data_IF_077016582533
#
_entry.id   IF_077016582533
#
_cell.length_a   1.000
_cell.length_b   1.000
_cell.length_c   1.000
_cell.angle_alpha   90.00
_cell.angle_beta   90.00
_cell.angle_gamma   90.00
#
_symmetry.space_group_name_H-M   'P 1'
#
loop_
_entity.id
_entity.type
_entity.pdbx_description
1 polymer ?
#
# COMPACT_ATOMS: atom_id res chain seq x y z
N UNK A 1 -14.32 -12.19 -26.27
CA UNK A 1 -14.77 -11.30 -25.18
C UNK A 1 -14.81 -12.07 -23.91
N UNK A 2 -14.69 -11.99 -22.77
CA UNK A 2 -15.14 -12.78 -21.60
C UNK A 2 -15.19 -11.59 -20.27
N UNK A 3 -16.68 -11.61 -19.77
CA UNK A 3 -16.57 -10.70 -18.25
C UNK A 3 -16.19 -11.82 -17.39
N UNK A 4 -15.69 -11.94 -16.33
CA UNK A 4 -15.79 -12.58 -14.85
C UNK A 4 -15.52 -11.59 -13.93
N UNK A 5 -17.09 -11.66 -13.71
CA UNK A 5 -17.34 -11.28 -11.72
C UNK A 5 -17.09 -12.18 -10.72
N UNK A 6 -15.61 -12.12 -10.05
CA UNK A 6 -15.85 -12.69 -8.82
C UNK A 6 -17.02 -11.87 -7.55
N UNK A 7 -17.19 -12.93 -7.28
CA UNK A 7 -18.46 -12.80 -6.04
C UNK A 7 -17.68 -13.51 -4.75
N UNK A 8 -17.42 -12.92 -2.86
CA UNK A 8 -17.54 -14.21 -2.41
C UNK A 8 -19.12 -14.53 -2.54
N UNK A 9 -18.67 -15.96 -2.69
CA UNK A 9 -20.06 -17.04 -1.60
C UNK A 9 -20.16 -18.09 -3.15
N UNK A 10 -21.18 -18.61 -3.12
CA UNK A 10 -21.88 -19.85 -4.54
C UNK A 10 -21.47 -19.47 -5.66
N UNK A 11 -20.64 -19.96 -6.50
CA UNK A 11 -20.50 -19.48 -7.88
C UNK A 11 -19.13 -19.01 -7.62
N UNK A 12 -18.21 -18.55 -6.35
CA UNK A 12 -16.88 -18.08 -6.67
C UNK A 12 -15.73 -19.29 -7.18
N UNK A 13 -16.20 -20.21 -7.02
CA UNK A 13 -14.71 -20.88 -7.57
C UNK A 13 -14.79 -21.55 -9.13
N UNK A 14 -15.99 -21.45 -10.00
CA UNK A 14 -16.84 -21.15 -11.48
C UNK A 14 -16.04 -20.40 -12.06
N UNK A 15 -16.61 -19.16 -11.31
CA UNK A 15 -15.98 -17.62 -11.67
C UNK A 15 -14.27 -17.49 -11.93
N UNK A 16 -13.60 -18.08 -10.23
CA UNK A 16 -12.08 -18.27 -10.67
C UNK A 16 -11.38 -18.84 -11.78
N UNK A 17 -12.07 -20.48 -12.01
CA UNK A 17 -12.11 -21.11 -13.21
C UNK A 17 -11.57 -20.62 -14.51
N UNK A 18 -13.12 -19.88 -14.78
CA UNK A 18 -12.74 -19.03 -16.00
C UNK A 18 -12.24 -17.66 -16.51
N UNK A 19 -12.10 -16.98 -14.48
CA UNK A 19 -11.18 -16.08 -14.91
C UNK A 19 -9.52 -16.26 -15.09
N UNK A 20 -8.97 -17.52 -14.27
CA UNK A 20 -7.93 -18.05 -14.33
C UNK A 20 -7.38 -18.73 -15.86
N UNK A 21 -8.85 -19.05 -16.99
CA UNK A 21 -8.42 -19.68 -17.95
C UNK A 21 -7.89 -18.62 -19.10
N UNK A 22 -8.83 -17.55 -18.68
CA UNK A 22 -8.39 -16.16 -19.54
C UNK A 22 -6.90 -15.62 -18.83
N UNK A 23 -6.73 -15.90 -18.03
CA UNK A 23 -4.85 -15.33 -18.09
C UNK A 23 -4.25 -16.04 -17.95
N UNK A 24 -4.24 -17.03 -17.83
CA UNK A 24 -3.26 -18.47 -18.20
C UNK A 24 -3.55 -18.47 -19.80
N UNK A 25 -4.46 -18.38 -20.65
CA UNK A 25 -4.52 -18.33 -21.98
C UNK A 25 -3.24 -17.09 -22.68
N UNK A 26 -3.35 -15.75 -22.00
CA UNK A 26 -2.50 -14.65 -22.10
C UNK A 26 -1.00 -14.91 -21.51
N UNK A 27 -0.50 -15.82 -20.35
CA UNK A 27 0.72 -16.40 -20.22
C UNK A 27 1.14 -17.43 -21.11
N UNK A 28 0.25 -18.26 -21.46
CA UNK A 28 0.82 -19.35 -22.91
C UNK A 28 0.99 -18.19 -24.03
N UNK A 29 0.32 -17.46 -24.48
CA UNK A 29 0.84 -16.99 -25.20
C UNK A 29 2.41 -16.13 -25.63
N UNK A 30 2.41 -15.55 -23.97
CA UNK A 30 3.85 -15.22 -23.73
C UNK A 30 4.82 -16.10 -23.61
N UNK A 31 4.27 -17.19 -23.67
CA UNK A 31 5.36 -18.48 -23.35
C UNK A 31 5.78 -18.57 -24.36
N UNK A 32 5.01 -18.65 -25.80
CA UNK A 32 5.21 -18.73 -27.17
C UNK A 32 5.89 -17.35 -28.06
N UNK A 33 5.62 -16.01 -27.67
CA UNK A 33 6.53 -15.09 -27.81
C UNK A 33 7.91 -14.66 -27.00
N UNK A 34 7.89 -15.16 -25.84
CA UNK A 34 9.00 -15.24 -25.09
C UNK A 34 8.83 -14.11 -24.41
N UNK A 35 7.61 -13.21 -24.30
CA UNK A 35 7.70 -11.83 -23.64
C UNK A 35 6.23 -11.23 -23.11
N UNK A 36 5.88 -10.94 -22.26
CA UNK A 36 4.90 -10.42 -21.52
C UNK A 36 5.21 -8.62 -20.84
N UNK A 37 3.68 -7.86 -21.56
CA UNK A 37 3.26 -6.47 -21.31
C UNK A 37 2.65 -6.77 -19.73
N UNK A 38 3.31 -5.69 -18.74
CA UNK A 38 2.48 -5.64 -17.56
C UNK A 38 2.46 -4.12 -17.62
N UNK A 39 1.15 -3.53 -17.90
CA UNK A 39 0.44 -2.15 -17.50
C UNK A 39 0.43 -1.84 -15.97
N UNK A 40 0.35 -1.14 -15.32
CA UNK A 40 -0.04 -0.80 -13.83
C UNK A 40 0.13 0.29 -13.43
N UNK A 41 -0.85 0.52 -12.74
CA UNK A 41 -1.48 2.20 -12.50
C UNK A 41 -1.06 2.70 -11.22
N UNK A 42 -0.09 3.92 -10.89
CA UNK A 42 0.91 4.08 -10.09
C UNK A 42 0.40 4.31 -8.48
N UNK A 43 -1.05 3.24 -8.13
CA UNK A 43 -1.27 2.65 -6.99
C UNK A 43 -0.44 1.98 -6.15
N UNK A 44 -0.60 2.15 -4.95
CA UNK A 44 0.69 0.87 -4.15
C UNK A 44 -0.03 -0.67 -4.60
N UNK A 45 -1.51 -0.78 -4.09
CA UNK A 45 -2.04 -2.21 -4.45
C UNK A 45 -2.03 -2.45 -6.37
N UNK A 46 -2.13 -1.89 -6.56
CA UNK A 46 -2.02 -2.13 -8.54
C UNK A 46 -0.02 -2.89 -8.47
N UNK A 47 0.61 -1.99 -7.93
CA UNK A 47 1.93 -2.10 -7.69
C UNK A 47 2.21 -3.41 -6.88
N UNK A 48 1.70 -3.75 -6.19
CA UNK A 48 2.04 -5.07 -5.54
C UNK A 48 1.11 -5.92 -6.37
N UNK A 49 -0.12 -6.23 -6.95
CA UNK A 49 -0.42 -6.99 -7.74
C UNK A 49 -0.35 -7.59 -9.45
N UNK A 50 0.73 -6.08 -9.60
CA UNK A 50 1.25 -6.25 -10.75
C UNK A 50 2.83 -7.17 -10.54
N UNK A 51 3.83 -6.79 -9.20
CA UNK A 51 4.92 -7.90 -9.16
C UNK A 51 4.04 -9.19 -8.86
N UNK A 52 3.32 -9.42 -8.29
CA UNK A 52 2.76 -11.28 -8.40
C UNK A 52 2.74 -11.75 -9.78
N UNK A 53 1.99 -10.95 -10.72
CA UNK A 53 2.02 -11.05 -12.23
C UNK A 53 4.01 -11.56 -12.86
N UNK A 54 4.35 -10.42 -12.70
CA UNK A 54 5.85 -10.22 -12.94
C UNK A 54 6.49 -11.68 -12.36
N UNK A 55 6.15 -12.13 -11.10
CA UNK A 55 7.20 -13.37 -10.48
C UNK A 55 6.01 -14.38 -11.40
N UNK A 56 5.09 -14.98 -11.37
CA UNK A 56 4.43 -15.55 -12.48
C UNK A 56 5.15 -15.85 -13.54
N UNK A 57 4.84 -14.74 -14.58
CA UNK A 57 5.76 -14.80 -15.35
C UNK A 57 7.04 -15.16 -15.37
N UNK A 58 8.21 -14.65 -14.75
CA UNK A 58 9.57 -14.96 -14.40
C UNK A 58 9.47 -16.57 -13.98
N UNK A 59 8.64 -17.33 -13.27
CA UNK A 59 8.45 -18.74 -12.95
C UNK A 59 8.25 -19.76 -14.46
N UNK A 60 7.11 -19.11 -15.28
CA UNK A 60 7.45 -19.68 -16.72
C UNK A 60 8.69 -19.38 -17.39
N UNK A 61 9.50 -19.25 -17.17
CA UNK A 61 10.73 -18.22 -18.15
C UNK A 61 10.07 -17.41 -19.34
N UNK A 62 9.27 -16.78 -18.87
CA UNK A 62 9.10 -15.40 -19.69
C UNK A 62 9.55 -14.23 -19.24
N UNK A 63 10.35 -13.45 -20.27
CA UNK A 63 10.78 -11.92 -19.99
C UNK A 63 9.24 -10.92 -19.91
N UNK A 64 9.48 -10.61 -18.61
CA UNK A 64 8.35 -9.41 -18.47
C UNK A 64 8.74 -8.09 -18.17
N UNK A 65 7.69 -6.76 -18.64
CA UNK A 65 8.08 -5.47 -18.49
C UNK A 65 6.92 -4.77 -17.32
N UNK A 66 7.78 -4.06 -16.45
CA UNK A 66 6.34 -3.71 -16.20
C UNK A 66 6.54 -2.12 -16.40
N UNK A 67 5.21 -1.47 -16.99
CA UNK A 67 4.86 -0.20 -17.44
C UNK A 67 4.42 0.59 -16.54
N UNK A 68 4.24 1.55 -15.65
CA UNK A 68 3.59 2.38 -14.71
C UNK A 68 3.05 3.56 -15.77
N UNK A 69 2.00 3.61 -15.58
CA UNK A 69 1.15 4.93 -16.09
C UNK A 69 0.20 5.46 -15.74
N UNK A 70 -0.27 6.64 -16.27
CA UNK A 70 -1.91 6.83 -15.66
C UNK A 70 -2.97 6.35 -16.88
N UNK A 71 -2.67 5.94 -17.59
CA UNK A 71 -3.57 5.67 -18.68
C UNK A 71 -2.55 4.45 -19.13
N UNK A 72 -4.34 3.21 -19.99
CA UNK A 72 -3.87 1.90 -20.30
C UNK A 72 -3.30 2.46 -22.31
N UNK A 73 -2.37 1.36 -22.42
CA UNK A 73 -1.84 1.54 -23.57
C UNK A 73 -2.89 1.93 -24.39
N UNK A 74 -2.77 2.33 -25.51
CA UNK A 74 -3.35 2.66 -26.92
C UNK A 74 -4.02 1.46 -27.65
N UNK A 75 -2.87 1.28 -28.14
CA UNK A 75 -2.65 -0.18 -28.55
C UNK A 75 -2.00 -1.26 -27.67
N UNK A 76 -2.93 -2.94 -28.13
CA UNK A 76 -1.91 -3.98 -27.33
C UNK A 76 -1.72 -4.46 -28.83
N UNK A 77 -0.34 -4.82 -28.89
CA UNK A 77 0.80 -5.62 -29.95
C UNK A 77 1.58 -7.20 -28.97
N UNK A 78 1.16 -6.90 -27.35
CA UNK A 78 1.92 -7.80 -27.22
C UNK A 78 0.72 -8.98 -26.56
N UNK A 79 1.55 -10.22 -25.79
CA UNK A 79 0.64 -10.24 -24.82
C UNK A 79 0.41 -9.48 -23.10
N UNK A 80 -0.62 -9.04 -22.38
CA UNK A 80 -0.56 -7.68 -21.86
C UNK A 80 -2.08 -8.40 -20.76
N UNK A 81 -0.81 -7.74 -19.48
CA UNK A 81 -1.89 -7.40 -18.43
C UNK A 81 -2.11 -6.49 -17.85
N UNK A 82 -3.10 -5.76 -17.43
CA UNK A 82 -3.77 -4.78 -16.82
C UNK A 82 -4.41 -4.31 -15.74
N UNK A 83 -3.57 -3.40 -14.79
CA UNK A 83 -3.83 -3.68 -13.37
C UNK A 83 -3.96 -1.94 -12.91
N UNK A 84 -5.64 -2.25 -12.26
CA UNK A 84 -5.63 -0.59 -11.35
C UNK A 84 -6.59 0.64 -12.49
N UNK A 85 -6.48 -0.01 -13.76
CA UNK A 85 -7.47 1.33 -14.44
C UNK A 85 -8.57 1.66 -14.07
N UNK A 86 -9.09 1.34 -12.85
CA UNK A 86 -10.26 0.74 -12.85
C UNK A 86 -11.84 2.02 -12.97
N UNK A 87 -10.98 3.58 -13.51
CA UNK A 87 -11.99 4.17 -13.51
C UNK A 87 -11.88 4.94 -15.13
N UNK A 88 -10.97 4.23 -15.91
CA UNK A 88 -10.84 4.79 -17.42
C UNK A 88 -11.64 3.92 -18.26
N UNK A 89 -12.67 4.74 -19.11
CA UNK A 89 -13.10 4.24 -20.39
C UNK A 89 -12.02 3.91 -21.31
N UNK A 90 -11.65 2.25 -21.21
CA UNK A 90 -10.60 1.77 -22.02
C UNK A 90 -11.20 1.52 -23.29
N UNK A 91 -10.50 2.15 -24.27
CA UNK A 91 -10.79 1.95 -25.92
C UNK A 91 -9.57 1.42 -26.47
N UNK A 92 -9.10 0.51 -26.46
CA UNK A 92 -8.03 -0.02 -27.27
C UNK A 92 -8.48 0.52 -28.82
N UNK A 93 -7.36 0.97 -29.32
CA UNK A 93 -7.77 1.15 -30.60
C UNK A 93 -7.85 0.04 -31.69
N UNK A 94 -6.45 -0.91 -31.26
CA UNK A 94 -5.85 -1.92 -31.78
C UNK A 94 -5.77 -3.19 -31.01
N UNK A 95 -6.04 -4.29 -30.96
CA UNK A 95 -5.92 -5.11 -30.04
C UNK A 95 -5.20 -6.35 -31.15
N UNK A 96 -4.52 -6.83 -31.29
CA UNK A 96 -3.72 -7.84 -31.64
C UNK A 96 -3.40 -9.25 -31.00
N UNK A 97 -3.29 -9.44 -29.65
CA UNK A 97 -2.75 -10.00 -29.34
C UNK A 97 -3.79 -10.09 -27.85
N UNK A 98 -3.43 -11.28 -26.71
CA UNK A 98 -4.38 -11.58 -25.76
C UNK A 98 -4.50 -10.58 -24.92
N UNK A 99 -5.11 -10.25 -23.93
CA UNK A 99 -5.62 -9.31 -22.75
C UNK A 99 -5.99 -9.56 -21.72
N UNK A 100 -5.68 -9.59 -20.70
CA UNK A 100 -6.45 -9.77 -19.11
C UNK A 100 -6.45 -8.22 -18.75
N UNK A 101 -7.60 -7.73 -18.15
CA UNK A 101 -7.31 -6.57 -17.23
C UNK A 101 -8.25 -6.84 -15.90
N UNK A 102 -7.56 -6.30 -15.00
CA UNK A 102 -7.81 -6.55 -13.23
C UNK A 102 -8.27 -5.50 -12.80
N UNK A 103 -9.73 -5.36 -12.25
CA UNK A 103 -10.72 -4.46 -12.15
C UNK A 103 -11.09 -4.07 -10.04
N UNK A 104 -10.51 -3.79 -9.39
CA UNK A 104 -10.88 -3.59 -8.31
C UNK A 104 -12.29 -2.69 -8.28
N UNK A 105 -13.71 -3.69 -8.10
CA UNK A 105 -15.02 -3.26 -8.17
C UNK A 105 -15.59 -3.49 -9.69
N UNK A 106 -16.68 -2.94 -10.03
CA UNK A 106 -17.38 -3.34 -11.50
C UNK A 106 -16.83 -2.77 -12.30
N UNK A 107 -16.48 -3.66 -13.14
CA UNK A 107 -16.24 -3.08 -14.70
C UNK A 107 -17.30 -2.17 -15.43
N UNK A 108 -17.01 -0.73 -15.74
CA UNK A 108 -18.04 0.03 -16.67
C UNK A 108 -17.90 0.09 -17.73
N UNK A 109 -16.89 -0.06 -18.27
CA UNK A 109 -16.09 0.22 -19.69
C UNK A 109 -16.83 -0.85 -20.96
N UNK A 110 -17.23 -0.32 -22.27
CA UNK A 110 -17.15 -1.26 -23.07
C UNK A 110 -16.45 -2.52 -23.63
N UNK A 111 -16.59 -3.41 -23.55
CA UNK A 111 -15.48 -4.65 -23.81
C UNK A 111 -14.91 -4.60 -24.94
N UNK A 112 -13.58 -4.56 -24.86
CA UNK A 112 -12.89 -5.13 -26.43
C UNK A 112 -12.65 -6.49 -26.96
N UNK A 113 -13.10 -6.70 -27.81
CA UNK A 113 -12.46 -8.15 -28.46
C UNK A 113 -11.62 -8.64 -28.23
N UNK A 114 -11.25 -10.37 -28.03
CA UNK A 114 -10.02 -10.66 -27.33
C UNK A 114 -9.65 -10.65 -25.84
N UNK A 115 -10.16 -9.50 -25.24
CA UNK A 115 -9.85 -9.51 -23.98
C UNK A 115 -10.63 -10.15 -22.81
N UNK A 116 -10.06 -10.77 -22.13
CA UNK A 116 -10.98 -11.01 -20.51
C UNK A 116 -10.51 -10.11 -19.60
N UNK A 117 -11.85 -9.98 -19.05
CA UNK A 117 -12.25 -8.85 -17.72
C UNK A 117 -12.15 -9.80 -16.18
N UNK A 118 -11.31 -9.19 -15.73
CA UNK A 118 -11.75 -9.82 -14.20
C UNK A 118 -12.23 -8.55 -13.30
N UNK A 119 -13.36 -8.42 -12.31
CA UNK A 119 -13.59 -7.51 -11.61
C UNK A 119 -14.16 -8.30 -10.42
N UNK A 120 -14.91 -7.42 -9.03
CA UNK A 120 -15.02 -7.64 -7.98
C UNK A 120 -14.72 -7.13 -6.75
N UNK A 121 -15.34 -7.04 -5.60
CA UNK A 121 -15.24 -6.56 -4.60
C UNK A 121 -14.18 -7.11 -4.03
N UNK A 122 -12.70 -6.40 -4.35
CA UNK A 122 -11.65 -6.85 -3.37
C UNK A 122 -10.63 -6.22 -3.94
N UNK A 123 -8.92 -6.11 -3.64
CA UNK A 123 -8.28 -5.17 -3.78
C UNK A 123 -7.57 -5.96 -4.93
N UNK A 124 -6.66 -5.16 -6.11
CA UNK A 124 -6.14 -5.66 -7.08
C UNK A 124 -5.40 -7.29 -6.64
N UNK A 125 -4.47 -6.91 -5.73
CA UNK A 125 -3.67 -7.63 -5.15
C UNK A 125 -4.59 -9.32 -4.61
N UNK A 126 -5.53 -9.04 -4.10
CA UNK A 126 -6.47 -10.26 -3.66
C UNK A 126 -6.96 -10.89 -5.25
N UNK A 127 -7.50 -9.88 -6.33
CA UNK A 127 -7.51 -10.38 -7.43
C UNK A 127 -6.85 -11.54 -7.86
N UNK A 128 -5.40 -10.62 -8.25
CA UNK A 128 -4.23 -11.35 -9.07
C UNK A 128 -4.18 -12.48 -8.38
N UNK A 129 -3.91 -12.69 -6.63
CA UNK A 129 -3.60 -13.85 -5.88
C UNK A 129 -4.59 -15.19 -6.30
N UNK A 130 -5.69 -14.60 -6.38
CA UNK A 130 -7.06 -16.12 -6.19
C UNK A 130 -6.41 -16.06 -8.13
N UNK A 131 -6.59 -15.52 -8.89
CA UNK A 131 -6.53 -15.78 -10.62
C UNK A 131 -5.23 -16.31 -10.81
N UNK A 132 -4.20 -15.83 -10.28
CA UNK A 132 -2.74 -16.39 -10.87
C UNK A 132 -2.53 -17.81 -10.24
N UNK A 133 -2.80 -17.94 -8.73
CA UNK A 133 -2.66 -18.94 -7.64
C UNK A 133 -3.42 -20.17 -7.71
N UNK A 134 -5.09 -19.47 -8.15
CA UNK A 134 -6.52 -20.77 -7.59
C UNK A 134 -5.70 -20.53 -5.94
N UNK A 135 -4.98 -19.93 -5.30
CA UNK A 135 -5.12 -19.48 -3.79
C UNK A 135 -4.56 -21.26 -3.35
N UNK A 136 -3.76 -21.83 -4.25
CA UNK A 136 -2.89 -22.91 -4.14
C UNK A 136 -0.92 -22.59 -4.23
N UNK A 137 -0.91 -21.52 -4.66
CA UNK A 137 0.89 -21.42 -4.90
C UNK A 137 0.67 -20.35 -2.97
N UNK A 138 2.14 -20.52 -2.61
CA UNK A 138 1.98 -20.28 -0.97
C UNK A 138 3.55 -19.42 -1.17
N UNK A 139 4.29 -19.52 -2.07
CA UNK A 139 5.71 -18.62 -1.68
C UNK A 139 5.43 -17.27 -1.21
N UNK A 140 6.45 -17.02 -0.24
CA UNK A 140 6.22 -15.70 0.31
C UNK A 140 6.11 -14.15 -1.04
N UNK A 141 6.20 -14.17 -1.90
CA UNK A 141 6.08 -13.25 -2.55
C UNK A 141 4.90 -13.03 -2.87
N UNK A 142 3.76 -14.41 -3.49
CA UNK A 142 2.21 -14.04 -3.56
C UNK A 142 1.78 -13.77 -2.11
N UNK A 143 1.86 -14.15 -0.84
CA UNK A 143 1.60 -14.08 0.20
C UNK A 143 1.25 -12.85 0.75
N UNK A 144 2.52 -12.36 1.09
CA UNK A 144 2.99 -10.93 1.01
C UNK A 144 2.06 -9.99 0.35
N UNK A 145 2.32 -9.96 -1.14
CA UNK A 145 1.69 -9.36 -1.61
C UNK A 145 0.03 -9.14 -1.76
N UNK A 146 -0.76 -10.55 -1.37
CA UNK A 146 -1.98 -10.34 -1.21
C UNK A 146 -2.18 -9.82 -0.22
N UNK A 147 -1.38 -9.93 1.31
CA UNK A 147 -1.59 -9.28 2.64
C UNK A 147 -1.56 -7.75 2.58
N UNK A 148 -0.16 -7.81 2.03
CA UNK A 148 0.26 -6.29 2.33
C UNK A 148 -0.65 -5.55 1.37
N UNK A 149 -1.08 -5.93 -0.36
CA UNK A 149 -2.12 -5.12 -0.93
C UNK A 149 -3.44 -5.00 -0.28
N UNK A 150 -3.72 -6.00 0.45
CA UNK A 150 -5.39 -5.40 1.23
C UNK A 150 -5.18 -4.89 1.72
N UNK A 151 -3.82 -4.31 2.70
CA UNK A 151 -3.67 -2.97 3.71
C UNK A 151 -3.79 -2.09 3.08
N UNK A 152 -3.11 -2.22 1.49
CA UNK A 152 -2.43 -0.70 1.03
C UNK A 152 -4.15 -0.15 -0.07
N UNK A 153 -5.01 -0.96 0.18
CA UNK A 153 -6.82 -1.09 -0.36
C UNK A 153 -7.45 -0.75 0.71
N UNK A 154 -9.04 -0.05 0.33
CA UNK A 154 -10.02 -0.03 1.18
C UNK A 154 -10.70 -1.12 1.76
N UNK A 155 -10.55 -2.19 1.39
CA UNK A 155 -10.84 -3.30 1.66
C UNK A 155 -10.22 -4.04 3.02
N UNK A 156 -9.68 -3.24 4.22
CA UNK A 156 -9.43 -3.78 5.01
C UNK A 156 -9.66 -2.10 5.65
N UNK A 157 -11.11 -2.71 6.79
CA UNK A 157 -11.46 -1.39 7.17
C UNK A 157 -10.23 -0.82 8.68
N UNK A 158 -10.95 0.56 8.90
CA UNK A 158 -10.17 1.06 9.93
C UNK A 158 -10.14 -0.10 11.37
N UNK A 159 -10.74 -1.14 11.55
CA UNK A 159 -10.55 -1.91 12.93
C UNK A 159 -9.89 -2.85 12.19
N UNK A 160 -9.23 -2.94 11.25
CA UNK A 160 -8.18 -4.24 10.60
C UNK A 160 -9.12 -5.63 10.00
N UNK A 161 -10.84 -5.40 10.10
CA UNK A 161 -11.50 -6.68 9.19
C UNK A 161 -11.06 -6.16 8.04
N UNK A 162 -10.84 -7.36 6.92
CA UNK A 162 -11.23 -7.97 5.84
C UNK A 162 -12.21 -8.46 5.30
N UNK A 163 -12.55 -7.12 3.86
CA UNK A 163 -13.70 -7.74 3.40
C UNK A 163 -13.64 -7.98 2.17
N UNK A 164 -14.72 -8.16 1.52
CA UNK A 164 -14.91 -8.78 0.34
C UNK A 164 -13.60 -10.07 -0.03
N UNK A 165 -13.06 -10.08 -1.31
CA UNK A 165 -12.46 -11.01 -1.54
C UNK A 165 -11.02 -11.12 -0.66
N UNK A 166 -10.37 -9.92 -0.22
CA UNK A 166 -9.35 -10.03 0.94
C UNK A 166 -9.36 -10.81 2.11
N UNK A 167 -10.84 -10.45 2.41
CA UNK A 167 -11.59 -11.73 3.14
C UNK A 167 -11.22 -13.04 2.45
N UNK A 168 -11.89 -13.69 1.34
CA UNK A 168 -11.87 -14.77 1.04
C UNK A 168 -10.14 -15.29 0.92
N UNK A 169 -9.39 -14.32 0.61
CA UNK A 169 -8.27 -14.58 0.26
C UNK A 169 -7.74 -14.95 2.13
N UNK A 170 -7.32 -14.30 2.84
CA UNK A 170 -7.19 -14.49 3.78
C UNK A 170 -7.66 -15.85 4.62
N UNK A 171 -9.05 -16.15 4.98
CA UNK A 171 -9.63 -16.93 5.17
C UNK A 171 -8.89 -18.60 4.57
N UNK A 172 -8.81 -18.47 3.43
CA UNK A 172 -7.54 -19.23 2.55
C UNK A 172 -6.19 -19.43 3.26
N UNK A 173 -5.82 -18.15 3.44
CA UNK A 173 -4.29 -18.39 3.83
C UNK A 173 -4.56 -18.88 4.71
N UNK A 174 -5.15 -18.59 5.99
CA UNK A 174 -5.29 -19.21 7.66
C UNK A 174 -5.18 -20.40 7.13
N UNK A 175 -5.51 -21.40 6.63
CA UNK A 175 -5.60 -23.03 6.20
C UNK A 175 -4.50 -23.44 6.62
N UNK A 176 -2.99 -22.11 5.95
CA UNK A 176 -1.61 -22.64 6.02
C UNK A 176 -1.24 -22.94 6.79
N UNK A 177 -0.97 -23.78 7.55
CA UNK A 177 -0.26 -24.12 8.98
C UNK A 177 0.93 -23.30 8.94
N UNK A 178 1.72 -23.56 8.14
CA UNK A 178 3.47 -22.93 8.18
C UNK A 178 3.40 -21.18 8.04
N UNK A 179 2.36 -20.91 7.63
CA UNK A 179 2.08 -18.97 7.99
C UNK A 179 1.17 -18.64 9.68
N UNK A 180 1.01 -19.53 10.40
CA UNK A 180 0.07 -19.01 11.59
C UNK A 180 -0.01 -17.82 11.73
N UNK A 181 -0.96 -17.90 10.55
CA UNK A 181 -1.62 -16.47 10.60
C UNK A 181 -2.43 -16.27 12.44
N UNK A 182 -2.27 -14.74 12.88
CA UNK A 182 -2.78 -14.43 13.36
C UNK A 182 -3.59 -12.92 13.73
N UNK A 183 -4.84 -12.74 14.11
CA UNK A 183 -5.21 -11.22 13.78
C UNK A 183 -5.37 -11.33 15.63
N UNK A 184 -4.05 -10.32 16.05
CA UNK A 184 -4.09 -9.41 17.29
C UNK A 184 -5.09 -8.17 17.47
N UNK A 185 -5.79 -7.87 18.08
CA UNK A 185 -6.69 -6.51 18.61
C UNK A 185 -6.02 -6.05 19.77
N UNK A 186 -5.30 -4.92 19.59
CA UNK A 186 -4.29 -4.18 20.34
C UNK A 186 -4.20 -2.51 19.75
N UNK A 187 -3.84 -1.95 20.10
CA UNK A 187 -2.89 -0.61 19.80
C UNK A 187 -2.37 -1.03 18.41
N UNK A 188 -2.47 -0.10 16.99
CA UNK A 188 -1.87 0.01 16.26
C UNK A 188 -0.45 -0.35 15.46
N UNK A 189 0.61 -0.74 16.68
CA UNK A 189 1.45 -0.63 16.68
C UNK A 189 2.29 -1.64 15.76
N UNK A 190 3.45 -1.64 15.26
CA UNK A 190 3.98 -2.29 14.37
C UNK A 190 4.81 -3.86 15.32
N UNK A 191 4.63 -4.69 14.71
CA UNK A 191 4.60 -6.08 15.21
C UNK A 191 4.62 -6.13 16.60
N UNK A 192 2.97 -6.28 16.94
CA UNK A 192 2.47 -6.40 18.20
C UNK A 192 2.93 -7.50 18.96
N UNK A 193 3.56 -8.60 18.85
CA UNK A 193 3.74 -10.14 18.58
C UNK A 193 5.18 -10.01 19.14
N UNK A 194 6.21 -9.09 18.74
CA UNK A 194 7.67 -9.66 18.84
C UNK A 194 7.84 -7.86 20.00
N UNK A 195 7.42 -6.97 19.91
CA UNK A 195 7.83 -5.45 20.50
C UNK A 195 6.95 -5.15 21.57
N UNK A 196 7.71 -4.54 22.60
CA UNK A 196 6.56 -3.70 23.73
C UNK A 196 5.81 -2.73 23.45
N UNK A 197 5.18 -1.91 23.97
CA UNK A 197 4.20 -0.93 23.87
C UNK A 197 5.28 -0.03 23.10
N UNK A 198 5.91 0.65 24.02
CA UNK A 198 7.05 1.72 23.71
C UNK A 198 7.82 1.65 22.53
N UNK A 199 8.24 0.69 22.20
CA UNK A 199 9.32 0.17 21.33
C UNK A 199 8.46 0.21 19.90
N UNK A 200 7.18 -0.83 19.77
CA UNK A 200 6.58 -0.55 18.50
C UNK A 200 5.91 0.83 18.57
N UNK A 201 5.15 1.41 19.03
CA UNK A 201 4.97 3.04 18.95
C UNK A 201 6.26 3.90 18.47
N UNK A 202 7.51 3.72 19.59
CA UNK A 202 8.42 4.70 18.47
C UNK A 202 8.25 4.54 16.86
N UNK A 203 8.17 3.49 16.18
CA UNK A 203 8.44 2.84 15.69
C UNK A 203 7.62 2.62 14.05
N UNK A 204 6.49 3.49 14.80
CA UNK A 204 5.00 2.91 14.00
C UNK A 204 4.44 4.29 13.11
N UNK A 205 4.82 4.84 11.69
CA UNK A 205 4.37 5.87 11.36
C UNK A 205 3.22 5.74 10.91
N UNK A 206 2.27 4.53 10.65
CA UNK A 206 1.00 4.71 10.37
C UNK A 206 -0.26 3.77 11.23
N UNK A 207 -0.75 4.36 12.27
CA UNK A 207 -0.52 5.21 12.37
C UNK A 207 0.52 6.01 12.72
N UNK A 208 0.49 7.50 12.81
CA UNK A 208 1.42 8.51 13.34
C UNK A 208 1.22 8.63 14.92
N UNK A 209 1.87 8.32 15.97
CA UNK A 209 1.60 9.04 17.12
C UNK A 209 2.33 10.11 17.75
N UNK A 210 1.43 11.54 17.78
CA UNK A 210 2.11 12.40 18.40
C UNK A 210 3.05 12.24 19.49
N UNK A 211 4.46 12.85 19.69
CA UNK A 211 5.37 12.85 20.99
C UNK A 211 5.53 11.65 21.27
N UNK A 212 5.32 10.50 19.88
CA UNK A 212 5.90 8.66 20.88
C UNK A 212 6.06 8.75 19.66
N UNK A 213 6.51 8.60 18.15
CA UNK A 213 6.65 8.01 16.91
C UNK A 213 8.20 9.14 16.76
N UNK A 214 8.98 8.23 16.71
CA UNK A 214 10.65 8.65 16.84
C UNK A 214 11.22 9.65 18.58
N UNK A 215 10.58 8.57 19.12
CA UNK A 215 10.73 9.03 20.95
C UNK A 215 10.09 7.45 21.87
N UNK A 216 11.26 6.84 21.54
CA UNK A 216 10.94 5.69 22.49
C UNK A 216 11.33 6.26 23.94
N UNK A 217 11.87 7.09 24.45
CA UNK A 217 11.72 7.74 25.70
C UNK A 217 11.18 9.01 26.50
N UNK A 218 10.20 9.36 25.67
CA UNK A 218 8.82 9.73 25.71
C UNK A 218 7.87 9.12 26.23
N UNK A 219 8.13 7.68 25.53
CA UNK A 219 6.73 6.97 25.48
C UNK A 219 7.08 6.62 27.17
N UNK A 220 8.33 6.38 27.43
CA UNK A 220 8.78 5.45 29.10
C UNK A 220 8.35 6.82 30.07
N UNK A 221 8.76 8.04 29.48
CA UNK A 221 8.61 8.98 30.44
C UNK A 221 7.01 9.01 30.52
N UNK A 222 6.41 9.16 30.05
CA UNK A 222 4.49 9.51 30.17
C UNK A 222 4.27 8.15 30.81
N UNK A 223 4.73 6.52 30.47
CA UNK A 223 4.31 5.76 31.39
C UNK A 223 4.46 6.08 33.20
N UNK A 224 5.92 6.22 33.09
CA UNK A 224 5.93 6.61 34.15
C UNK A 224 5.65 7.98 34.95
N UNK A 225 5.04 8.97 34.29
CA UNK A 225 4.39 10.18 35.07
C UNK A 225 2.88 9.94 35.30
N UNK A 226 2.18 8.91 34.46
CA UNK A 226 0.65 8.03 34.81
C UNK A 226 0.88 6.78 35.65
N UNK A 227 1.72 6.55 36.47
CA UNK A 227 1.89 5.53 36.98
C UNK A 227 1.55 4.03 36.40
N UNK A 228 1.71 4.13 35.00
CA UNK A 228 1.11 2.72 34.14
C UNK A 228 2.97 1.77 33.75
N UNK A 229 3.99 2.06 35.05
CA UNK A 229 5.13 1.38 34.80
C UNK A 229 4.69 0.00 34.53
N UNK A 230 3.63 -0.80 34.91
CA UNK A 230 3.24 -2.16 34.63
C UNK A 230 3.45 -2.49 33.24
N UNK A 231 3.16 -1.28 31.90
CA UNK A 231 3.30 -1.40 30.64
C UNK A 231 4.46 -1.61 30.08
N UNK A 232 5.46 -1.41 30.89
CA UNK A 232 7.31 -1.17 30.57
C UNK A 232 7.33 -2.34 30.00
N UNK A 233 8.06 -3.16 29.13
CA UNK A 233 8.13 -4.86 28.60
C UNK A 233 6.90 -5.39 28.31
N UNK A 234 5.92 -4.89 28.24
CA UNK A 234 4.81 -5.79 27.55
C UNK A 234 4.50 -5.46 26.58
N UNK A 235 4.38 -6.58 25.45
CA UNK A 235 4.12 -6.74 24.26
C UNK A 235 2.71 -6.15 23.87
N UNK A 236 2.45 -5.82 23.16
CA UNK A 236 0.92 -4.96 22.72
C UNK A 236 -0.11 -6.53 22.55
N UNK A 237 0.54 -7.56 21.93
CA UNK A 237 -0.21 -8.60 22.08
C UNK A 237 -0.77 -9.43 23.55
N UNK A 238 0.38 -8.77 24.37
CA UNK A 238 0.30 -9.56 26.06
C UNK A 238 -1.04 -8.04 26.73
N UNK A 239 -1.16 -7.37 26.00
CA UNK A 239 -2.42 -6.25 26.72
C UNK A 239 -3.16 -7.09 26.93
N UNK A 240 -4.09 -6.93 28.09
CA UNK A 240 -5.22 -7.37 28.54
C UNK A 240 -5.98 -5.95 28.10
N UNK A 241 -7.16 -5.99 28.63
CA UNK A 241 -8.45 -4.92 28.30
C UNK A 241 -8.39 -3.58 28.57
N UNK A 242 -7.77 -3.66 30.47
CA UNK A 242 -7.46 -2.56 31.11
C UNK A 242 -6.16 -2.23 31.11
N UNK A 243 -5.09 -3.16 30.88
CA UNK A 243 -3.81 -2.85 30.06
C UNK A 243 -4.21 -2.01 28.84
N UNK A 244 -4.69 -1.95 27.62
CA UNK A 244 -4.99 -1.73 26.52
C UNK A 244 -6.10 -0.34 26.80
N UNK A 245 -6.73 -0.44 27.29
CA UNK A 245 -7.32 1.14 28.04
C UNK A 245 -6.67 2.13 28.73
N UNK A 246 -5.72 1.65 29.41
CA UNK A 246 -4.60 2.46 29.93
C UNK A 246 -3.50 3.00 28.94
N UNK A 247 -2.99 2.18 28.11
CA UNK A 247 -1.94 2.00 26.76
C UNK A 247 -2.84 3.34 25.94
N UNK A 248 -4.14 3.21 25.77
CA UNK A 248 -4.74 3.97 25.17
C UNK A 248 -4.41 5.41 25.75
N UNK A 249 -5.13 5.79 26.71
CA UNK A 249 -5.26 6.60 27.57
C UNK A 249 -3.62 7.49 27.62
N UNK A 250 -2.55 6.56 27.89
CA UNK A 250 -1.19 7.49 28.09
C UNK A 250 -0.98 7.93 26.64
N UNK A 251 -1.10 6.94 25.42
CA UNK A 251 -1.35 7.61 23.85
C UNK A 251 -1.93 8.79 23.65
N UNK A 252 -3.11 9.21 24.18
CA UNK A 252 -3.84 10.42 24.10
C UNK A 252 -3.26 11.39 24.94
N UNK A 253 -2.98 11.11 26.20
CA UNK A 253 -2.34 11.79 27.35
C UNK A 253 -0.93 12.60 26.64
N UNK A 254 0.27 12.17 26.42
CA UNK A 254 1.18 11.95 25.55
C UNK A 254 0.80 13.22 24.21
N UNK A 255 -0.22 12.72 23.21
CA UNK A 255 -0.24 14.01 21.62
C UNK A 255 -0.89 14.98 22.29
N UNK A 256 -2.07 15.09 23.41
CA UNK A 256 -2.68 16.41 24.15
C UNK A 256 -1.33 17.60 24.93
N UNK A 257 -0.55 16.56 25.43
CA UNK A 257 0.38 17.40 26.08
C UNK A 257 1.07 18.08 25.38
N UNK A 258 2.26 17.20 24.30
CA UNK A 258 3.02 17.81 23.24
C UNK A 258 2.42 18.42 22.05
N UNK A 259 1.75 18.24 21.86
CA UNK A 259 1.07 18.80 20.27
C UNK A 259 -0.46 19.56 20.43
N UNK A 260 -0.97 19.06 21.71
CA UNK A 260 -2.19 20.14 22.20
C UNK A 260 -3.20 19.31 20.84
N UNK A 261 -2.92 17.94 20.47
CA UNK A 261 -3.73 17.04 19.67
C UNK A 261 -4.59 16.01 20.06
N UNK A 262 -5.86 16.40 19.62
CA UNK A 262 -7.29 15.21 20.11
C UNK A 262 -6.86 13.92 19.38
N UNK A 263 -6.44 12.78 19.99
CA UNK A 263 -6.45 11.22 19.17
C UNK A 263 -8.00 10.76 20.08
N UNK A 264 -9.11 10.47 18.86
CA UNK A 264 -9.84 9.47 18.65
C UNK A 264 -9.37 7.88 19.34
N UNK A 265 -9.91 7.07 20.52
CA UNK A 265 -9.35 5.72 20.56
C UNK A 265 -9.46 5.08 19.46
N UNK A 266 -10.70 5.58 18.80
CA UNK A 266 -10.83 3.95 17.54
C UNK A 266 -10.09 3.84 16.45
N UNK A 267 -9.39 5.33 16.24
CA UNK A 267 -8.30 5.39 15.32
C UNK A 267 -7.32 4.33 15.20
N UNK A 268 -6.91 4.45 16.38
CA UNK A 268 -5.77 4.12 17.04
C UNK A 268 -5.72 2.60 17.65
N UNK A 269 -6.93 1.54 17.77
CA UNK A 269 -7.14 0.83 18.58
C UNK A 269 -7.69 -0.19 17.03
N UNK A 270 -7.11 -1.36 17.29
CA UNK A 270 -7.62 -2.00 15.90
C UNK A 270 -7.04 -3.82 15.41
N UNK A 271 -7.46 -4.09 14.76
CA UNK A 271 -6.85 -5.38 14.15
C UNK A 271 -5.65 -5.40 13.82
N UNK A 272 -4.37 -6.24 14.01
CA UNK A 272 -3.25 -6.37 13.01
C UNK A 272 -3.06 -7.85 13.20
N UNK A 273 -2.83 -8.33 11.38
CA UNK A 273 -2.54 -9.01 11.08
C UNK A 273 -1.22 -9.65 10.55
N UNK A 274 -0.89 -10.72 11.64
CA UNK A 274 0.71 -11.26 11.97
C UNK A 274 0.59 -12.73 11.75
N UNK A 275 2.30 -12.89 11.16
CA UNK A 275 2.54 -14.21 11.25
C UNK A 275 3.06 -14.83 12.55
N UNK A 276 3.38 -15.45 13.58
CA UNK A 276 3.59 -16.26 14.75
C UNK A 276 4.70 -17.05 14.44
N UNK A 277 4.69 -16.90 13.03
CA UNK A 277 6.16 -18.24 12.49
C UNK A 277 7.28 -17.33 12.35
N UNK A 278 8.39 -17.35 13.33
CA UNK A 278 9.15 -16.57 13.63
C UNK A 278 10.60 -16.47 12.12
N UNK A 279 10.30 -17.83 11.38
CA UNK A 279 11.00 -18.13 10.09
C UNK A 279 10.19 -17.48 8.80
N UNK A 280 8.96 -16.99 8.74
CA UNK A 280 8.54 -16.03 8.12
C UNK A 280 9.18 -15.01 7.52
N UNK A 281 9.45 -13.87 6.49
CA UNK A 281 9.76 -13.03 5.95
C UNK A 281 9.17 -12.03 6.44
N UNK A 282 8.19 -12.01 6.84
CA UNK A 282 7.18 -10.71 7.33
C UNK A 282 6.36 -11.14 8.58
N UNK A 283 6.50 -10.45 9.39
CA UNK A 283 5.61 -10.68 10.58
C UNK A 283 4.52 -9.84 10.86
N UNK A 284 4.79 -8.86 10.01
CA UNK A 284 3.53 -7.85 10.35
C UNK A 284 3.16 -7.51 9.12
N UNK A 285 1.88 -7.55 8.37
CA UNK A 285 1.48 -7.51 7.30
C UNK A 285 1.02 -5.94 6.65
N UNK A 286 0.70 -5.24 7.61
CA UNK A 286 0.60 -4.09 8.28
C UNK A 286 1.87 -3.24 7.56
N UNK A 287 2.92 -3.23 8.96
CA UNK A 287 3.75 -3.04 8.70
C UNK A 287 4.82 -2.97 7.04
N UNK A 288 4.38 -4.33 6.42
CA UNK A 288 4.63 -4.86 5.06
C UNK A 288 4.57 -3.89 4.53
N UNK A 289 2.89 -4.07 4.48
CA UNK A 289 2.63 -2.50 3.17
C UNK A 289 3.23 -1.41 3.25
N UNK A 290 3.39 -0.65 4.61
CA UNK A 290 3.79 0.99 4.77
C UNK A 290 4.91 0.84 4.65
N UNK A 291 6.38 -0.13 5.04
CA UNK A 291 7.41 -0.29 4.54
C UNK A 291 7.78 -0.43 2.71
N UNK A 292 6.93 -0.92 2.03
CA UNK A 292 6.87 -1.52 0.57
C UNK A 292 6.43 -0.02 -0.19
N UNK A 293 5.42 0.13 0.60
CA UNK A 293 5.89 1.77 0.62
C UNK A 293 6.69 3.29 0.33
N UNK A 294 7.15 3.17 1.53
CA UNK A 294 8.47 3.79 2.04
C UNK A 294 9.67 4.00 1.24
N UNK A 295 9.92 2.56 0.71
CA UNK A 295 10.69 1.94 0.20
C UNK A 295 10.83 2.87 -1.30
N UNK A 296 9.51 2.87 -1.92
CA UNK A 296 9.27 3.54 -3.32
C UNK A 296 9.33 4.73 -3.42
N UNK A 297 8.90 5.36 -1.95
CA UNK A 297 8.33 6.97 -2.09
C UNK A 297 9.68 7.53 -1.70
N UNK A 298 10.46 6.73 -0.65
CA UNK A 298 11.69 7.29 -0.29
C UNK A 298 12.27 7.60 -1.39
N UNK A 299 12.94 6.28 -2.03
CA UNK A 299 13.23 6.60 -3.30
C UNK A 299 13.34 7.32 -4.51
N UNK A 300 11.77 7.54 -4.45
CA UNK A 300 11.21 7.99 -5.58
C UNK A 300 11.34 7.66 -7.40
N UNK A 301 11.22 5.99 -6.69
CA UNK A 301 11.07 5.02 -8.08
C UNK A 301 9.75 3.83 -7.60
N UNK A 302 8.79 3.93 -7.75
CA UNK A 302 7.76 3.08 -7.82
C UNK A 302 8.56 1.82 -8.16
N UNK A 303 9.15 1.17 -9.25
CA UNK A 303 9.84 -0.05 -9.37
C UNK A 303 9.90 -0.72 -8.13
N UNK A 304 11.03 -0.06 -7.37
CA UNK A 304 11.10 -0.86 -5.37
C UNK A 304 9.42 -1.59 -5.02
N UNK A 305 8.59 -1.24 -5.21
CA UNK A 305 7.67 -2.11 -4.63
C UNK A 305 7.54 -3.61 -5.54
N UNK A 306 7.91 -3.67 -6.86
CA UNK A 306 7.96 -4.67 -7.50
C UNK A 306 9.58 -5.86 -7.21
N UNK A 307 10.75 -4.68 -6.83
CA UNK A 307 11.65 -5.40 -6.39
C UNK A 307 11.83 -6.38 -5.19
N UNK A 308 11.11 -5.32 -4.32
CA UNK A 308 10.91 -6.14 -3.01
C UNK A 308 9.95 -6.99 -2.85
N UNK A 309 9.14 -7.23 -3.50
CA UNK A 309 8.31 -8.08 -3.75
C UNK A 309 8.18 -9.48 -4.65
N UNK A 310 9.50 -9.53 -5.44
CA UNK A 310 10.05 -10.57 -6.36
C UNK A 310 10.89 -11.43 -5.36
N UNK A 311 11.95 -10.29 -4.17
CA UNK A 311 12.73 -10.83 -3.79
C UNK A 311 12.24 -10.82 -2.53
N UNK A 312 11.22 -10.91 -1.85
CA UNK A 312 10.61 -10.31 -0.36
C UNK A 312 11.54 -11.31 1.09
N UNK A 313 12.39 -12.17 0.63
CA UNK A 313 13.30 -12.85 1.88
C UNK A 313 14.63 -12.25 1.94
N UNK A 314 15.25 -11.50 0.90
CA UNK A 314 16.20 -10.65 0.65
C UNK A 314 15.90 -8.82 0.74
N UNK A 315 14.80 -8.90 -0.03
CA UNK A 315 15.01 -6.83 -0.27
C UNK A 315 14.19 -6.41 0.82
N UNK A 316 12.95 -7.42 1.27
CA UNK A 316 12.51 -6.65 2.84
C UNK A 316 12.97 -6.36 3.82
N UNK A 317 13.96 -7.34 4.21
CA UNK A 317 14.45 -6.88 5.50
C UNK A 317 15.22 -5.57 5.81
N UNK A 318 15.89 -5.46 4.64
CA UNK A 318 16.99 -4.08 4.15
C UNK A 318 15.57 -2.76 3.92
N UNK A 319 14.88 -3.27 3.91
CA UNK A 319 13.68 -2.01 3.49
C UNK A 319 12.86 -1.47 4.71
N UNK A 320 12.71 -2.78 5.71
CA UNK A 320 12.24 -3.01 6.84
C UNK A 320 13.68 -2.14 7.93
N UNK A 321 14.63 -2.50 8.06
CA UNK A 321 15.51 -1.48 8.45
C UNK A 321 15.75 -0.41 8.12
N UNK A 322 15.81 0.32 6.96
CA UNK A 322 15.51 1.74 6.52
C UNK A 322 14.62 2.39 7.11
N UNK A 323 13.39 1.75 6.99
CA UNK A 323 11.98 2.25 7.31
C UNK A 323 12.52 2.63 8.79
N UNK A 324 12.84 1.65 9.73
CA UNK A 324 12.45 1.78 11.28
C UNK A 324 13.61 2.70 11.85
N UNK A 325 15.02 2.87 10.64
CA UNK A 325 16.09 3.98 11.24
C UNK A 325 15.17 5.49 10.50
N UNK A 326 14.71 5.75 9.98
CA UNK A 326 13.74 7.04 8.76
C UNK A 326 12.84 7.12 10.44
N UNK A 327 12.27 6.15 11.01
CA UNK A 327 11.04 6.61 11.67
C UNK A 327 11.57 6.64 13.46
N UNK A 328 12.58 6.64 13.34
CA UNK A 328 13.51 6.94 14.92
C UNK A 328 14.15 8.44 14.50
N UNK A 329 14.54 8.89 13.26
CA UNK A 329 14.82 10.04 13.24
C UNK A 329 13.87 10.92 12.97
N UNK A 330 12.65 10.40 12.72
CA UNK A 330 11.00 11.53 12.54
C UNK A 330 11.47 12.86 13.30
N UNK A 331 11.82 12.39 14.62
CA UNK A 331 11.55 13.68 15.88
C UNK A 331 12.16 14.92 15.31
N UNK A 332 13.58 14.27 15.26
CA UNK A 332 14.73 15.35 14.46
C UNK A 332 14.54 16.13 13.54
N UNK A 333 13.67 15.40 12.48
CA UNK A 333 13.39 16.11 11.29
C UNK A 333 11.40 17.16 11.75
N UNK A 334 11.02 16.62 12.53
CA UNK A 334 10.53 17.31 12.36
C UNK A 334 10.19 19.05 12.56
N UNK A 335 10.91 19.12 13.64
CA UNK A 335 11.47 20.85 13.95
C UNK A 335 11.96 21.44 12.49
N UNK A 336 12.24 21.29 11.43
CA UNK A 336 13.16 21.25 10.41
C UNK A 336 11.93 21.65 9.05
N UNK A 337 10.69 21.03 9.39
CA UNK A 337 9.82 20.86 8.26
C UNK A 337 8.63 21.85 7.94
N UNK A 338 8.78 23.11 7.27
CA UNK A 338 8.25 24.34 7.18
C UNK A 338 7.48 24.20 5.81
N UNK A 339 6.16 23.53 5.71
CA UNK A 339 4.82 23.27 4.60
C UNK A 339 4.69 25.22 4.07
N UNK A 340 5.41 25.23 2.91
CA UNK A 340 4.65 26.30 1.75
C UNK A 340 3.37 26.46 1.47
N UNK A 341 2.50 26.59 1.83
CA UNK A 341 1.23 26.56 0.95
C UNK A 341 1.17 27.66 -0.57
N UNK A 342 1.19 26.92 -1.51
CA UNK A 342 1.42 27.57 -2.79
C UNK A 342 0.09 28.01 -3.64
N UNK A 343 -0.25 28.68 -4.20
CA UNK A 343 -1.31 29.52 -5.06
C UNK A 343 -1.39 28.58 -5.88
N UNK A 344 -2.46 27.84 -6.13
CA UNK A 344 -2.65 26.89 -7.55
C UNK A 344 -3.91 27.41 -7.85
N UNK A 345 -4.87 26.90 -8.89
CA UNK A 345 -5.89 27.01 -9.43
C UNK A 345 -6.91 25.59 -9.36
N UNK A 346 -6.17 24.59 -8.51
CA UNK A 346 -6.83 23.16 -8.38
C UNK A 346 -7.67 22.84 -6.88
N UNK A 347 -8.37 22.41 -7.25
CA UNK A 347 -9.23 21.97 -5.64
C UNK A 347 -7.87 21.65 -4.24
N UNK A 348 -7.24 21.09 -4.75
CA UNK A 348 -5.90 20.34 -3.86
C UNK A 348 -4.80 21.65 -3.50
N UNK A 349 -4.84 21.65 -2.10
CA UNK A 349 -4.10 22.60 -1.51
C UNK A 349 -2.69 21.90 -1.77
N UNK A 350 -1.81 22.29 -2.47
CA UNK A 350 -0.26 22.03 -2.33
C UNK A 350 0.71 23.03 -1.55
N UNK A 351 1.33 22.31 -0.77
CA UNK A 351 2.15 22.33 0.04
C UNK A 351 3.93 22.16 -0.51
N UNK A 352 4.50 23.16 -0.77
CA UNK A 352 5.86 23.13 -0.67
C UNK A 352 7.14 22.86 0.86
N UNK A 353 7.80 21.66 0.12
CA UNK A 353 8.54 21.44 1.42
C UNK A 353 10.02 21.21 0.86
N UNK A 354 10.92 21.34 1.66
CA UNK A 354 12.16 21.05 1.16
C UNK A 354 12.81 19.74 2.08
N UNK A 355 12.27 18.60 1.16
CA UNK A 355 13.07 17.56 1.51
C UNK A 355 14.33 17.10 0.99
N UNK A 356 15.03 15.77 1.78
CA UNK A 356 15.59 15.48 0.45
C UNK A 356 15.63 14.10 -0.25
N UNK A 357 16.77 13.48 -1.04
CA UNK A 357 16.46 12.08 -1.70
C UNK A 357 16.46 11.28 -0.03
N UNK A 358 15.65 10.08 0.04
CA UNK A 358 15.53 9.28 1.18
C UNK A 358 14.22 9.98 2.22
N UNK A 359 13.62 11.34 2.09
CA UNK A 359 12.76 11.07 2.85
C UNK A 359 11.35 10.77 2.01
N UNK A 360 10.06 10.22 2.60
CA UNK A 360 8.92 10.07 1.95
C UNK A 360 8.02 10.79 2.08
N UNK A 361 7.54 11.70 1.13
CA UNK A 361 6.82 12.49 1.07
C UNK A 361 4.94 12.12 1.44
N UNK A 362 5.13 10.73 0.99
CA UNK A 362 3.81 9.58 2.01
C UNK A 362 3.79 10.49 3.25
N UNK A 363 4.81 9.65 4.15
CA UNK A 363 4.80 9.83 5.19
C UNK A 363 5.12 10.78 6.12
N UNK A 364 5.89 12.04 5.21
CA UNK A 364 5.99 13.27 5.66
C UNK A 364 4.15 13.91 6.05
N UNK A 365 3.55 13.89 4.69
CA UNK A 365 2.35 14.35 4.59
C UNK A 365 1.45 13.64 6.02
N UNK A 366 1.50 12.49 5.52
CA UNK A 366 0.44 11.69 6.83
C UNK A 366 0.77 12.54 8.52
N UNK A 367 1.91 12.95 9.10
CA UNK A 367 2.65 13.19 9.88
C UNK A 367 2.16 14.63 9.82
N UNK A 368 2.09 15.38 8.90
CA UNK A 368 2.29 16.80 8.83
C UNK A 368 0.71 16.92 8.95
N UNK A 369 -0.29 16.42 8.09
CA UNK A 369 -1.42 16.22 8.24
C UNK A 369 -2.47 15.73 9.76
N UNK A 370 -1.52 14.82 10.55
CA UNK A 370 -2.23 14.28 11.79
C UNK A 370 -1.81 15.75 12.90
N UNK A 371 -0.55 16.21 12.43
CA UNK A 371 -0.35 17.52 13.43
C UNK A 371 -0.97 18.86 13.01
N UNK A 372 -2.00 18.87 12.19
CA UNK A 372 -2.75 19.68 11.54
C UNK A 372 -1.74 21.09 11.00
N UNK A 373 -0.70 20.81 10.72
CA UNK A 373 0.43 21.79 9.63
C UNK A 373 -0.03 22.06 8.47
N UNK A 374 -0.98 20.78 7.68
CA UNK A 374 -1.48 20.86 6.48
C UNK A 374 -2.87 20.54 6.18
N UNK A 375 -3.33 20.77 5.26
CA UNK A 375 -4.94 20.08 4.77
C UNK A 375 -5.11 18.69 4.73
N UNK A 376 -6.04 18.20 5.28
CA UNK A 376 -6.66 16.63 4.80
C UNK A 376 -6.51 16.30 3.38
N UNK A 377 -6.42 16.88 2.67
CA UNK A 377 -6.82 17.09 1.33
C UNK A 377 -5.98 17.43 0.33
N UNK A 378 -4.80 17.47 0.76
CA UNK A 378 -3.37 18.66 0.42
C UNK A 378 -2.32 17.65 -0.37
N UNK A 379 -1.55 17.80 -0.91
CA UNK A 379 -0.77 17.34 -1.94
C UNK A 379 0.85 18.11 -1.47
N UNK A 380 2.16 17.44 -1.03
CA UNK A 380 3.07 17.98 -0.38
C UNK A 380 3.57 17.48 -1.98
N UNK A 381 4.21 18.95 -2.07
CA UNK A 381 5.45 19.07 -3.36
C UNK A 381 6.66 19.32 -2.89
N UNK A 382 7.70 19.02 -3.74
CA UNK A 382 9.18 19.32 -3.56
C UNK A 382 10.15 19.19 -4.80
N UNK A 383 10.98 20.09 -4.38
CA UNK A 383 11.70 20.45 -5.72
C UNK A 383 13.11 19.44 -6.23
N UNK A 384 13.09 18.83 -6.98
CA UNK A 384 14.01 18.08 -7.46
C UNK A 384 14.96 18.82 -8.83
N UNK A 385 16.41 18.61 -9.12
CA UNK A 385 16.49 19.66 -10.28
C UNK A 385 15.63 20.80 -11.18
N UNK A 386 15.20 21.86 -9.51
CA UNK A 386 14.65 23.29 -10.23
C UNK A 386 13.33 22.54 -10.36
N UNK A 387 12.62 21.45 -10.69
CA UNK A 387 11.30 21.44 -10.84
C UNK A 387 10.53 20.88 -9.54
N UNK A 388 8.63 21.13 -9.92
CA UNK A 388 8.38 20.96 -8.76
C UNK A 388 7.49 19.48 -8.58
N UNK A 389 7.68 18.97 -8.12
CA UNK A 389 7.33 16.70 -8.26
C UNK A 389 6.80 16.55 -6.70
N UNK A 390 5.82 15.60 -7.28
CA UNK A 390 5.11 14.93 -5.92
C UNK A 390 4.86 13.58 -6.55
N UNK A 391 4.82 12.61 -5.02
CA UNK A 391 4.94 11.38 -4.96
C UNK A 391 3.19 11.05 -5.44
N UNK A 392 3.13 9.97 -6.27
CA UNK A 392 1.84 9.45 -6.61
C UNK A 392 1.11 8.29 -5.57
N UNK A 393 1.68 7.73 -5.32
CA UNK A 393 1.36 7.00 -3.73
C UNK A 393 0.68 7.98 -2.40
N UNK A 394 1.28 9.63 -2.54
CA UNK A 394 0.83 10.40 -1.71
C UNK A 394 -0.40 11.01 -2.48
N UNK A 395 -0.65 10.70 -3.47
CA UNK A 395 -1.47 11.65 -4.40
C UNK A 395 -2.72 10.81 -4.44
N UNK A 396 -2.47 9.20 -4.37
CA UNK A 396 -3.85 8.50 -4.85
C UNK A 396 -3.98 7.84 -3.43
N UNK A 397 -3.86 8.60 -2.08
CA UNK A 397 -3.89 8.28 -0.90
C UNK A 397 -4.89 9.50 -0.42
N UNK A 398 -4.49 10.65 -1.24
CA UNK A 398 -5.32 11.26 -1.39
C UNK A 398 -6.76 11.45 -1.58
N UNK A 399 -6.67 11.09 -3.05
CA UNK A 399 -7.67 10.88 -3.85
C UNK A 399 -7.49 9.97 -4.65
N UNK A 400 -8.55 8.80 -4.83
CA UNK A 400 -8.05 7.46 -5.74
C UNK A 400 -8.90 7.96 -7.31
N UNK A 401 -7.20 7.91 -8.06
CA UNK A 401 -7.51 8.42 -9.31
C UNK A 401 -6.96 9.61 -9.58
N UNK A 402 -6.49 10.61 -8.55
CA UNK A 402 -5.79 11.60 -8.10
C UNK A 402 -4.85 12.32 -9.00
N UNK A 403 -3.54 11.30 -9.42
CA UNK A 403 -2.88 11.19 -10.15
C UNK A 403 -3.42 11.55 -11.87
N UNK A 404 -3.91 10.91 -11.76
CA UNK A 404 -4.80 11.08 -13.03
C UNK A 404 -5.67 12.06 -13.36
N UNK A 405 -6.49 12.48 -12.82
CA UNK A 405 -7.33 13.97 -12.51
C UNK A 405 -6.27 14.95 -12.93
N UNK A 406 -5.20 15.32 -11.98
CA UNK A 406 -4.07 16.11 -12.22
C UNK A 406 -3.66 16.31 -13.61
N UNK A 407 -3.26 15.17 -14.57
CA UNK A 407 -3.24 14.72 -16.03
C UNK A 407 -4.04 15.36 -16.68
N UNK A 408 -5.07 15.03 -16.71
CA UNK A 408 -6.33 15.50 -17.08
C UNK A 408 -6.35 16.98 -17.07
N UNK A 409 -5.83 17.67 -16.12
CA UNK A 409 -6.27 19.36 -15.54
C UNK A 409 -5.04 20.11 -16.58
N UNK A 410 -4.05 18.76 -16.93
CA UNK A 410 -2.81 19.47 -17.43
C UNK A 410 -1.52 20.44 -15.94
N UNK A 411 -2.19 19.87 -15.26
CA UNK A 411 -1.41 19.87 -13.88
C UNK A 411 -0.29 18.83 -13.60
N UNK A 412 -0.03 18.31 -13.73
CA UNK A 412 0.36 16.93 -13.82
C UNK A 412 0.96 15.77 -14.75
N UNK A 413 2.20 15.41 -14.93
CA UNK A 413 2.90 14.79 -15.53
C UNK A 413 3.56 13.12 -14.79
N UNK A 414 3.45 11.98 -14.87
CA UNK A 414 4.04 11.26 -14.57
C UNK A 414 5.44 10.82 -15.55
N UNK A 415 6.59 10.93 -14.71
CA UNK A 415 8.03 10.84 -14.98
C UNK A 415 8.56 10.52 -13.99
N UNK A 416 9.72 9.17 -14.55
CA UNK A 416 10.62 8.58 -13.87
C UNK A 416 10.09 8.23 -12.35
N UNK A 417 9.10 7.54 -12.25
CA UNK A 417 8.28 7.89 -10.73
C UNK A 417 7.50 8.79 -10.30
N UNK A 418 7.72 9.90 -10.22
CA UNK A 418 7.27 10.95 -9.72
C UNK A 418 6.14 11.68 -10.51
N UNK A 419 5.28 12.34 -9.87
CA UNK A 419 4.61 13.08 -10.54
C UNK A 419 5.67 15.11 -10.77
N UNK A 420 5.40 14.97 -11.80
CA UNK A 420 5.85 16.05 -12.06
C UNK A 420 4.72 17.85 -12.35
N UNK A 421 4.77 18.68 -11.32
CA UNK A 421 3.75 19.37 -11.64
C UNK A 421 4.25 20.85 -12.26
N UNK A 422 2.84 21.17 -12.76
CA UNK A 422 3.04 22.03 -13.50
C UNK A 422 1.93 22.90 -12.75
N UNK A 423 2.86 24.18 -12.29
CA UNK A 423 1.67 25.08 -11.21
C UNK A 423 1.74 26.45 -11.88
N UNK A 424 1.15 27.18 -12.48
CA UNK A 424 1.65 28.74 -12.90
C UNK A 424 1.43 29.50 -11.28
N UNK A 425 2.69 29.64 -10.88
CA UNK A 425 3.33 30.51 -9.92
C UNK A 425 2.35 32.23 -10.59
N UNK A 426 1.49 32.54 -9.81
CA UNK A 426 1.15 34.08 -9.83
C UNK A 426 1.77 34.59 -8.48
#
# INVERSE_FOLDING_TARGET
>A
MLKVTLTPGAGLDRALESASKGFYAVLEEAVRVGFLRIYSYPSLDSLIASSMVFVKAHDLGVDAIVSISLNPPSSVEEPTVLIGFDNVNYKANHVKSRLVAFYSGEFKSIPVHGTTYVDGPGSHSALVYLVATGAKDHAPSYIVGALAGAYSSRFVDRFGRFQGLDKVVLDKLKLITRLSLEMVTTIKGYKPNMRDLCESLSVTLNPFYPGITGDYDNCVRALNSLNLTSLLGVKLSGLDQKMLENAVLAVVNVAKRTYNIEIEPENIVGGVLVSTNPLYPVVDFREAADTIAYVADATRDLARVIVTLVDVENEYPMAEARFEEYSRRLKDMLGQLKPLKLKSNIRMPIYELQIERGDPPLYIWRVLRTLGLVEQNSIIAFREEGELRASPLQVEEVEQGGCRKLQELGVAKLEDGVLKLTIATQ
#
